data_IF_673267269768
#
_entry.id   IF_673267269768
#
_cell.length_a   1.000
_cell.length_b   1.000
_cell.length_c   1.000
_cell.angle_alpha   90.00
_cell.angle_beta   90.00
_cell.angle_gamma   90.00
#
_symmetry.space_group_name_H-M   'P 1'
#
loop_
_entity.id
_entity.type
_entity.pdbx_description
1 polymer ?
#
# COMPACT_ATOMS: atom_id res chain seq x y z
N UNK A 1 9.04 8.25 7.44
CA UNK A 1 8.94 7.34 7.35
C UNK A 1 7.86 6.05 8.03
N UNK A 2 7.20 5.13 7.12
CA UNK A 2 6.43 4.34 7.77
C UNK A 2 7.75 3.01 8.61
N UNK A 3 7.79 2.32 9.65
CA UNK A 3 8.00 1.10 10.14
C UNK A 3 7.63 0.19 9.54
N UNK A 4 9.18 -0.65 9.44
CA UNK A 4 8.58 -2.18 8.33
C UNK A 4 7.61 -3.18 9.31
N UNK A 5 7.68 -3.21 10.75
CA UNK A 5 6.57 -3.84 10.89
C UNK A 5 5.16 -3.37 10.38
N UNK A 6 5.12 -2.35 10.00
CA UNK A 6 3.48 -1.79 10.17
C UNK A 6 3.49 -1.84 8.67
N UNK A 7 4.88 -2.59 7.63
CA UNK A 7 4.64 -2.39 6.39
C UNK A 7 4.34 -4.06 6.12
N UNK A 8 4.93 -4.78 7.50
CA UNK A 8 4.15 -6.06 7.23
C UNK A 8 3.19 -6.98 7.51
N UNK A 9 2.64 -5.47 8.45
CA UNK A 9 0.93 -6.39 8.82
C UNK A 9 -0.10 -5.89 7.60
N UNK A 10 0.37 -4.85 6.40
CA UNK A 10 -0.19 -5.21 5.55
C UNK A 10 -0.49 -6.08 4.30
N UNK A 11 -2.14 -6.68 4.37
CA UNK A 11 -2.43 -7.78 2.99
C UNK A 11 -1.33 -7.45 1.88
N UNK A 12 -0.79 -8.73 1.60
CA UNK A 12 -0.16 -8.95 0.47
C UNK A 12 -1.42 -9.47 -0.92
N UNK A 13 -0.96 -8.95 -2.16
CA UNK A 13 -1.65 -9.17 -3.40
C UNK A 13 -0.38 -10.49 -3.74
N UNK A 14 -0.57 -11.85 -3.95
CA UNK A 14 0.52 -12.68 -3.81
C UNK A 14 1.69 -12.01 -3.58
N UNK A 15 2.95 -12.20 -4.39
CA UNK A 15 3.95 -11.49 -3.72
C UNK A 15 4.40 -10.09 -3.99
N UNK A 16 3.33 -9.43 -4.31
CA UNK A 16 3.26 -8.00 -4.06
C UNK A 16 2.46 -7.33 -2.99
N UNK A 17 3.64 -6.70 -2.01
CA UNK A 17 3.21 -5.28 -1.50
C UNK A 17 2.72 -4.40 -1.87
N UNK A 18 1.50 -3.53 -0.35
CA UNK A 18 1.02 -2.85 -0.85
C UNK A 18 1.34 -1.65 -1.42
N UNK A 19 1.24 -0.49 -1.80
CA UNK A 19 1.80 0.90 -2.27
C UNK A 19 0.80 1.47 -1.57
N UNK A 20 1.67 1.97 -0.60
CA UNK A 20 1.26 3.18 -0.12
C UNK A 20 1.17 4.46 -0.29
N UNK A 21 1.96 4.80 -1.32
CA UNK A 21 1.45 5.61 -2.37
C UNK A 21 0.11 5.87 -2.65
N UNK A 22 -0.34 4.84 -3.83
CA UNK A 22 -2.42 4.38 -3.65
C UNK A 22 -2.88 4.84 -2.66
N UNK A 23 -2.80 4.16 -1.49
CA UNK A 23 -4.13 4.71 -0.49
C UNK A 23 -3.34 5.79 0.19
N UNK A 24 -2.39 6.62 0.10
CA UNK A 24 -2.22 7.63 0.77
C UNK A 24 -3.42 9.04 -0.34
N UNK A 25 -3.54 9.94 0.35
CA UNK A 25 -4.71 11.09 -0.56
C UNK A 25 -3.92 11.67 -1.82
N UNK A 26 -2.52 11.38 -2.23
CA UNK A 26 -2.08 11.99 -3.01
C UNK A 26 -2.07 11.16 -4.23
N UNK A 27 -3.00 9.58 -4.00
CA UNK A 27 -2.53 8.92 -4.82
C UNK A 27 -1.45 8.04 -5.77
N UNK A 28 -1.64 7.10 -6.15
CA UNK A 28 -0.40 6.61 -7.07
C UNK A 28 -1.29 6.29 -8.78
N UNK A 29 -0.87 7.22 -9.42
CA UNK A 29 -1.11 7.29 -10.76
C UNK A 29 -0.85 5.98 -11.52
N UNK A 30 0.70 4.96 -11.10
CA UNK A 30 0.85 3.84 -11.32
C UNK A 30 1.27 3.84 -13.25
N UNK A 31 1.14 2.94 -13.04
CA UNK A 31 2.04 2.44 -15.18
C UNK A 31 0.99 2.76 -15.48
N UNK A 32 -0.37 3.45 -15.91
CA UNK A 32 -1.71 3.87 -16.41
C UNK A 32 -2.85 2.78 -16.66
N UNK A 33 -2.02 1.36 -16.45
CA UNK A 33 -2.73 -0.24 -16.39
C UNK A 33 -3.45 -0.56 -15.34
N UNK A 34 -3.17 0.30 -13.92
CA UNK A 34 -3.76 -0.27 -12.78
C UNK A 34 -2.67 -0.56 -11.71
N UNK A 35 -1.39 -0.86 -12.51
CA UNK A 35 -0.15 -1.33 -11.46
C UNK A 35 0.58 -0.39 -11.01
N UNK A 36 0.95 -0.39 -10.23
CA UNK A 36 2.31 0.25 -9.60
C UNK A 36 3.35 0.53 -10.53
N UNK A 37 4.25 1.40 -10.70
CA UNK A 37 5.62 1.45 -10.96
C UNK A 37 6.44 0.72 -10.53
N UNK A 38 6.52 0.55 -9.30
CA UNK A 38 7.11 -1.14 -8.76
C UNK A 38 6.49 -2.24 -8.93
N UNK A 39 7.44 -3.45 -9.71
CA UNK A 39 6.89 -4.38 -9.97
C UNK A 39 6.38 -5.05 -8.51
N UNK A 40 7.15 -4.73 -7.43
CA UNK A 40 7.29 -5.45 -5.96
C UNK A 40 5.78 -4.57 -5.42
N UNK A 41 4.97 -4.04 -5.87
CA UNK A 41 3.81 -3.19 -5.38
C UNK A 41 2.55 -3.63 -6.03
N UNK A 42 1.70 -3.70 -5.34
CA UNK A 42 0.30 -3.74 -6.25
C UNK A 42 -0.63 -2.37 -5.66
N UNK A 43 -1.31 -2.23 -6.12
CA UNK A 43 -2.45 -1.08 -6.27
C UNK A 43 -3.88 -2.03 -5.39
N UNK A 44 -4.08 -1.91 -4.51
CA UNK A 44 -5.63 -2.85 -3.52
C UNK A 44 -5.34 -1.82 -2.76
N UNK A 45 -6.84 -1.85 -2.33
CA UNK A 45 -7.04 -1.03 -0.84
C UNK A 45 -8.16 -2.17 -0.22
N UNK A 46 -7.33 -2.38 0.88
CA UNK A 46 -7.57 -3.39 1.80
C UNK A 46 -9.06 -2.78 2.83
N UNK A 47 -10.37 -4.04 2.96
CA UNK A 47 -10.90 -3.48 2.90
C UNK A 47 -11.00 -2.89 5.06
N UNK A 48 -10.24 -3.78 5.50
CA UNK A 48 -9.43 -2.76 6.76
C UNK A 48 -8.49 -2.56 6.70
N UNK A 49 -7.71 -1.21 7.22
CA UNK A 49 -6.32 -1.17 7.88
C UNK A 49 -6.04 -1.37 8.55
N UNK A 50 -4.96 -2.48 8.82
CA UNK A 50 -4.54 -2.65 10.28
C UNK A 50 -4.33 -1.43 11.18
N UNK A 51 -4.96 -1.74 11.96
CA UNK A 51 -4.64 -0.49 13.53
C UNK A 51 -3.56 0.06 13.69
N UNK A 52 -2.48 -0.91 13.14
CA UNK A 52 -1.46 -0.10 13.70
C UNK A 52 -0.74 0.75 12.26
N UNK A 53 -1.75 0.64 10.85
CA UNK A 53 -1.16 1.42 9.98
C UNK A 53 -2.21 3.03 10.31
N UNK A 54 -3.35 3.02 11.22
CA UNK A 54 -4.12 4.13 11.28
C UNK A 54 -3.51 5.20 11.72
N UNK A 55 -2.51 4.97 12.98
CA UNK A 55 -1.55 5.66 13.56
C UNK A 55 -0.62 6.49 12.65
N UNK A 56 -0.26 5.76 11.51
CA UNK A 56 0.70 6.51 10.60
C UNK A 56 0.61 6.49 8.99
N UNK A 57 -1.01 6.78 8.54
CA UNK A 57 -1.77 7.11 7.96
C UNK A 57 -3.12 8.35 8.21
N UNK A 58 -2.29 9.67 7.74
CA UNK A 58 -3.32 10.62 8.21
C UNK A 58 -4.25 10.63 6.68
#
# INVERSE_FOLDING_TARGET
>A
SIPAAVLAEFPHQGDKRLCMKWISVAGCSGTGSGGCFDNKRAHFRPKQLPDIARTHIK
#
